data_IF_574086391086
#
_entry.id   IF_574086391086
#
_cell.length_a   1.000
_cell.length_b   1.000
_cell.length_c   1.000
_cell.angle_alpha   90.00
_cell.angle_beta   90.00
_cell.angle_gamma   90.00
#
_symmetry.space_group_name_H-M   'P 1'
#
loop_
_entity.id
_entity.type
_entity.pdbx_description
1 polymer ?
#
# COMPACT_ATOMS: atom_id res chain seq x y z
N UNK A 1 -8.30 36.72 -5.29
CA UNK A 1 -6.94 36.55 -4.69
C UNK A 1 -7.29 36.73 -3.06
N UNK A 2 -7.82 36.23 -2.27
CA UNK A 2 -8.20 36.43 -1.11
C UNK A 2 -6.74 36.03 -0.36
N UNK A 3 -6.25 37.01 0.14
CA UNK A 3 -5.24 36.72 0.80
C UNK A 3 -5.16 36.07 2.28
N UNK A 4 -4.57 35.55 2.21
CA UNK A 4 -3.88 34.56 3.37
C UNK A 4 -3.29 35.43 4.84
N UNK A 5 -4.78 35.46 5.71
CA UNK A 5 -4.23 36.45 6.72
C UNK A 5 -3.14 35.58 7.63
N UNK A 6 -2.26 36.94 7.52
CA UNK A 6 -1.09 36.40 8.41
C UNK A 6 -1.42 36.00 9.91
N UNK A 7 -1.32 34.95 10.49
CA UNK A 7 -1.21 34.97 12.07
C UNK A 7 -0.57 35.86 12.45
N UNK A 8 -1.33 36.72 13.63
CA UNK A 8 -0.53 37.27 14.44
C UNK A 8 0.02 36.48 15.45
N UNK A 9 1.20 36.82 15.71
CA UNK A 9 2.15 36.19 17.04
C UNK A 9 1.06 36.04 18.14
N UNK A 10 1.47 35.48 19.12
CA UNK A 10 0.68 35.08 19.83
C UNK A 10 0.69 36.22 21.03
N UNK A 11 2.11 36.77 21.19
CA UNK A 11 2.21 38.00 22.03
C UNK A 11 1.25 39.45 21.52
N UNK A 12 0.79 39.53 20.43
CA UNK A 12 0.18 40.41 19.91
C UNK A 12 -1.15 40.58 20.07
N UNK A 13 -1.72 38.94 20.61
CA UNK A 13 -3.28 39.31 20.75
C UNK A 13 -3.66 39.14 22.22
N UNK A 14 -2.64 38.78 23.13
CA UNK A 14 -2.88 38.64 24.91
C UNK A 14 -3.22 40.30 25.23
N UNK A 15 -4.43 40.26 25.72
CA UNK A 15 -4.78 41.37 26.54
C UNK A 15 -3.99 41.81 27.53
N UNK A 16 -3.64 42.93 27.89
CA UNK A 16 -2.80 43.32 29.09
C UNK A 16 -3.84 43.05 30.38
N UNK A 17 -4.59 42.35 30.19
CA UNK A 17 -5.33 41.97 31.75
C UNK A 17 -5.09 40.51 31.81
N UNK A 18 -5.14 39.99 32.91
CA UNK A 18 -4.66 39.23 33.35
C UNK A 18 -6.14 38.04 32.83
N UNK A 19 -5.91 36.81 32.23
CA UNK A 19 -7.15 35.90 31.67
C UNK A 19 -6.94 34.88 32.61
N UNK A 20 -8.06 34.35 33.50
CA UNK A 20 -7.76 32.89 34.29
C UNK A 20 -8.07 31.96 33.41
N UNK A 21 -7.35 30.71 33.70
CA UNK A 21 -7.14 29.79 32.98
C UNK A 21 -8.37 29.11 33.16
N UNK A 22 -9.65 28.93 33.69
CA UNK A 22 -10.78 28.62 33.48
C UNK A 22 -11.56 29.26 32.52
N UNK A 23 -11.17 30.62 31.99
CA UNK A 23 -11.81 31.19 30.80
C UNK A 23 -11.28 30.99 29.43
N UNK A 24 -10.17 30.02 29.25
CA UNK A 24 -9.55 29.32 28.51
C UNK A 24 -10.45 28.09 27.64
N UNK A 25 -11.59 28.04 26.42
CA UNK A 25 -11.81 26.84 25.74
C UNK A 25 -10.66 26.59 24.71
N UNK A 26 -10.58 25.68 24.42
CA UNK A 26 -9.80 24.94 23.34
C UNK A 26 -10.76 24.70 22.64
N UNK A 27 -10.80 25.73 21.67
CA UNK A 27 -11.08 25.68 20.11
C UNK A 27 -11.28 24.67 19.05
N UNK A 28 -9.91 24.23 18.58
CA UNK A 28 -9.70 23.46 18.13
C UNK A 28 -7.76 22.78 18.34
N UNK A 29 -7.70 21.49 18.51
CA UNK A 29 -6.19 20.93 18.06
C UNK A 29 -5.59 20.72 16.72
N UNK A 30 -4.62 21.21 15.89
CA UNK A 30 -4.24 20.67 14.89
C UNK A 30 -2.80 20.23 14.61
N UNK A 31 -2.68 19.03 14.67
CA UNK A 31 -1.73 18.20 14.61
C UNK A 31 -0.91 18.93 13.23
N UNK A 32 0.02 19.42 13.48
CA UNK A 32 1.10 20.20 12.10
C UNK A 32 2.35 19.48 11.74
N UNK A 33 2.75 18.42 12.71
CA UNK A 33 4.02 17.62 13.12
C UNK A 33 3.98 16.63 11.62
N UNK A 34 3.05 15.64 11.41
CA UNK A 34 2.50 14.77 10.48
C UNK A 34 2.84 15.42 8.70
N UNK A 35 2.30 17.23 8.89
CA UNK A 35 2.24 17.59 7.97
C UNK A 35 3.67 18.00 7.18
N UNK A 36 4.45 18.04 8.35
CA UNK A 36 5.96 18.12 8.09
C UNK A 36 6.59 17.39 7.68
N UNK A 37 6.72 16.60 8.75
CA UNK A 37 7.77 14.93 8.53
C UNK A 37 7.04 14.58 7.18
N UNK A 38 6.17 13.63 7.64
CA UNK A 38 5.34 12.77 6.38
C UNK A 38 4.99 13.72 5.52
N UNK A 39 4.43 14.91 5.10
CA UNK A 39 4.62 15.57 3.67
C UNK A 39 6.23 15.87 2.90
N UNK A 40 6.70 16.00 3.77
CA UNK A 40 8.42 15.57 3.22
C UNK A 40 8.93 14.56 2.99
N UNK A 41 8.74 13.31 3.47
CA UNK A 41 8.63 11.97 2.88
C UNK A 41 7.68 12.38 1.48
N UNK A 42 6.42 12.46 1.53
CA UNK A 42 5.70 11.96 0.53
C UNK A 42 6.22 13.37 -0.88
N UNK A 43 6.66 14.35 -0.64
CA UNK A 43 7.38 15.33 -1.65
C UNK A 43 8.66 14.25 -1.68
N UNK A 44 9.43 14.08 -1.38
CA UNK A 44 10.78 13.38 -1.47
C UNK A 44 10.33 12.16 -2.71
N UNK A 45 9.70 11.54 -2.27
CA UNK A 45 9.30 10.52 -3.13
C UNK A 45 8.15 10.51 -4.30
N UNK A 46 8.24 11.84 -4.91
CA UNK A 46 7.48 12.84 -6.26
C UNK A 46 6.07 12.43 -5.57
N UNK A 47 5.10 12.25 -4.97
CA UNK A 47 4.02 11.88 -5.00
C UNK A 47 3.09 12.73 -5.13
N UNK A 48 3.79 14.05 -4.81
CA UNK A 48 3.20 15.50 -5.30
C UNK A 48 2.83 15.72 -6.81
N UNK A 49 3.79 14.74 -7.73
CA UNK A 49 3.44 14.72 -9.07
C UNK A 49 2.67 13.67 -9.74
N UNK A 50 2.33 13.09 -8.84
CA UNK A 50 1.32 12.14 -10.03
C UNK A 50 0.43 12.58 -10.32
N UNK A 51 -0.59 13.44 -9.51
CA UNK A 51 -1.74 14.17 -10.05
C UNK A 51 -1.11 15.81 -10.63
N UNK A 52 -1.47 16.06 -12.18
CA UNK A 52 -1.03 17.14 -12.48
C UNK A 52 -1.84 18.25 -12.26
N UNK A 53 -3.11 18.14 -11.43
CA UNK A 53 -4.13 19.25 -10.88
C UNK A 53 -3.53 19.57 -9.75
N UNK A 54 -3.27 20.80 -9.09
CA UNK A 54 -2.61 21.18 -7.74
C UNK A 54 -3.49 20.89 -6.80
N UNK A 55 -4.95 21.18 -6.99
CA UNK A 55 -5.77 20.74 -5.96
C UNK A 55 -6.20 19.04 -5.34
N UNK A 56 -6.36 18.54 -6.31
CA UNK A 56 -6.41 17.07 -6.43
C UNK A 56 -4.83 16.52 -5.92
N UNK A 57 -3.85 16.88 -6.25
CA UNK A 57 -2.24 16.54 -5.67
C UNK A 57 -2.55 16.98 -4.38
N UNK A 58 -3.43 17.58 -4.09
CA UNK A 58 -3.05 18.46 -2.21
C UNK A 58 -4.54 17.57 -1.94
N UNK A 59 -5.30 17.46 -1.87
CA UNK A 59 -6.56 16.55 -1.60
C UNK A 59 -5.72 14.94 -1.63
N UNK A 60 -4.85 14.42 -2.56
CA UNK A 60 -4.48 13.16 -2.37
C UNK A 60 -3.67 13.16 -1.33
N UNK A 61 -2.39 14.11 -1.32
CA UNK A 61 -1.48 14.52 -0.11
C UNK A 61 -2.23 13.91 0.92
N UNK A 62 -3.48 14.66 1.59
CA UNK A 62 -4.25 15.09 2.46
C UNK A 62 -4.59 13.91 3.00
N UNK A 63 -5.25 13.21 1.83
CA UNK A 63 -6.18 11.89 2.63
C UNK A 63 -4.89 10.35 3.10
N UNK A 64 -3.28 10.72 1.91
CA UNK A 64 -2.82 9.85 2.58
C UNK A 64 -2.35 10.15 3.84
N UNK A 65 -1.69 11.68 4.17
CA UNK A 65 -1.28 11.97 5.52
C UNK A 65 -2.57 11.58 6.68
N UNK A 66 -3.82 11.50 6.27
CA UNK A 66 -4.84 11.39 6.95
C UNK A 66 -4.74 9.59 7.46
N UNK A 67 -4.89 8.58 6.59
CA UNK A 67 -4.58 7.76 6.82
C UNK A 67 -3.37 7.22 7.29
N UNK A 68 -2.44 7.63 7.10
CA UNK A 68 -0.89 7.46 8.17
C UNK A 68 -1.27 7.76 9.64
N UNK A 69 -2.07 8.31 9.84
CA UNK A 69 -2.48 8.37 11.42
C UNK A 69 -3.79 7.47 11.84
N UNK A 70 -5.02 7.45 10.77
CA UNK A 70 -5.99 7.21 11.40
C UNK A 70 -6.21 6.23 10.41
N UNK A 71 -5.65 5.13 9.92
CA UNK A 71 -7.01 4.28 8.94
C UNK A 71 -8.26 4.34 8.94
N UNK A 72 -8.71 4.67 7.83
CA UNK A 72 -10.21 4.79 8.01
C UNK A 72 -11.04 5.08 6.44
N UNK A 73 -12.27 5.22 6.80
CA UNK A 73 -13.31 5.66 5.29
C UNK A 73 -12.64 6.76 5.03
N UNK A 74 -13.27 7.18 3.40
CA UNK A 74 -12.68 8.28 2.86
C UNK A 74 -13.61 9.16 3.59
N UNK A 75 -14.84 9.06 3.91
CA UNK A 75 -16.20 10.04 4.98
C UNK A 75 -15.52 10.28 6.54
N UNK A 76 -14.89 9.39 6.70
CA UNK A 76 -14.39 9.22 8.42
C UNK A 76 -12.67 10.29 8.28
N UNK A 77 -12.25 10.22 7.18
CA UNK A 77 -11.04 10.70 6.17
C UNK A 77 -11.26 11.81 6.34
N UNK A 78 -12.33 12.50 5.68
CA UNK A 78 -12.66 14.17 5.71
C UNK A 78 -12.89 14.34 7.48
N UNK A 79 -13.55 13.88 8.12
CA UNK A 79 -13.61 15.01 9.76
C UNK A 79 -12.11 14.89 10.36
N UNK A 80 -11.38 13.68 10.35
CA UNK A 80 -10.10 13.50 10.71
C UNK A 80 -9.22 15.21 10.01
N UNK A 81 -9.33 15.44 8.77
CA UNK A 81 -8.50 16.19 8.01
C UNK A 81 -9.24 17.67 8.37
N UNK A 82 -10.80 17.73 8.60
CA UNK A 82 -11.45 18.93 9.34
C UNK A 82 -11.08 18.97 10.74
N UNK A 83 -11.15 18.37 11.53
CA UNK A 83 -11.25 18.35 13.16
C UNK A 83 -9.35 18.40 13.04
N UNK A 84 -8.82 17.73 12.72
CA UNK A 84 -7.30 17.18 13.35
C UNK A 84 -6.47 18.04 12.74
N UNK A 85 -6.33 18.28 11.53
CA UNK A 85 -5.30 19.45 10.50
C UNK A 85 -5.59 20.74 9.76
N UNK A 86 -7.44 21.10 10.34
CA UNK A 86 -7.35 22.39 9.55
C UNK A 86 -7.56 21.69 8.55
N UNK A 87 -7.60 20.97 8.06
CA UNK A 87 -8.18 20.77 5.78
C UNK A 87 -9.58 20.61 6.04
N UNK A 88 -9.88 21.68 5.19
CA UNK A 88 -11.42 21.56 4.39
C UNK A 88 -11.63 21.07 3.50
N UNK A 89 -12.05 19.69 3.29
CA UNK A 89 -12.45 19.38 1.65
C UNK A 89 -14.20 18.76 1.58
N UNK A 90 -14.38 19.24 0.63
CA UNK A 90 -15.80 18.47 0.32
C UNK A 90 -15.59 16.95 -0.17
N UNK A 91 -16.68 15.72 0.44
CA UNK A 91 -16.17 14.87 0.42
C UNK A 91 -16.10 14.15 -1.13
N UNK A 92 -17.49 14.75 -2.14
CA UNK A 92 -17.23 14.36 -2.97
C UNK A 92 -16.41 14.74 -4.13
N UNK A 93 -15.82 15.63 -3.65
CA UNK A 93 -14.09 16.20 -4.11
C UNK A 93 -13.21 15.02 -3.83
N UNK A 94 -12.68 14.61 -2.48
CA UNK A 94 -12.38 13.78 -2.06
C UNK A 94 -12.40 12.09 -3.50
N UNK A 95 -13.75 12.63 -3.70
CA UNK A 95 -14.22 10.69 -4.40
C UNK A 95 -13.82 11.25 -5.68
N UNK A 96 -13.89 12.35 -6.22
CA UNK A 96 -13.18 12.26 -7.74
C UNK A 96 -11.44 12.51 -7.66
N UNK A 97 -11.18 12.94 -6.54
CA UNK A 97 -9.57 12.65 -6.54
C UNK A 97 -9.16 11.38 -6.80
N UNK A 98 -9.91 9.93 -6.27
CA UNK A 98 -9.68 8.90 -6.23
C UNK A 98 -9.89 8.47 -7.58
N UNK A 99 -11.10 8.88 -8.46
CA UNK A 99 -10.80 8.77 -9.86
C UNK A 99 -10.03 8.91 -10.32
N UNK A 100 -9.39 10.31 -10.61
CA UNK A 100 -8.29 10.53 -11.26
C UNK A 100 -7.00 10.02 -11.09
N UNK A 101 -6.75 9.52 -9.76
CA UNK A 101 -6.13 8.59 -9.14
C UNK A 101 -6.32 7.03 -9.86
N UNK A 102 -7.41 6.44 -9.92
CA UNK A 102 -7.15 5.59 -10.65
C UNK A 102 -6.92 5.60 -12.31
N UNK A 103 -6.80 6.10 -12.66
CA UNK A 103 -6.67 6.60 -14.09
C UNK A 103 -4.91 6.96 -14.55
N UNK A 104 -4.55 7.66 -12.98
CA UNK A 104 -2.56 7.15 -13.13
C UNK A 104 -2.46 6.33 -12.21
N UNK A 105 -3.07 5.00 -11.97
CA UNK A 105 -2.24 3.84 -11.53
C UNK A 105 -1.20 3.24 -11.53
N UNK A 106 -0.55 3.00 -12.15
CA UNK A 106 0.53 3.02 -13.39
C UNK A 106 1.42 3.91 -13.21
N UNK A 107 1.47 4.77 -13.21
CA UNK A 107 2.34 5.92 -12.78
C UNK A 107 2.36 5.78 -11.42
N UNK A 108 1.67 5.94 -10.55
CA UNK A 108 1.57 5.42 -9.07
C UNK A 108 2.70 4.12 -9.04
N UNK A 109 2.38 3.19 -9.66
CA UNK A 109 3.22 1.69 -9.52
C UNK A 109 4.91 2.02 -9.99
N UNK A 110 4.89 2.16 -11.13
CA UNK A 110 6.06 2.66 -11.58
C UNK A 110 6.93 4.15 -10.96
N UNK A 111 6.40 4.86 -10.25
CA UNK A 111 6.63 5.76 -9.28
C UNK A 111 7.65 5.09 -7.80
N UNK A 112 6.87 4.34 -7.52
CA UNK A 112 6.74 3.71 -6.19
C UNK A 112 8.30 2.51 -6.61
N UNK A 113 7.82 1.97 -7.42
CA UNK A 113 9.11 1.16 -8.27
C UNK A 113 10.60 1.74 -8.05
N UNK A 114 10.55 3.07 -9.15
CA UNK A 114 11.74 3.87 -8.76
C UNK A 114 12.51 4.03 -8.19
N UNK A 115 11.61 4.62 -7.45
CA UNK A 115 12.05 4.93 -5.85
C UNK A 115 12.62 4.22 -5.31
N UNK A 116 11.65 3.11 -4.97
CA UNK A 116 11.95 1.73 -4.09
C UNK A 116 13.68 1.21 -4.33
N UNK A 117 13.28 0.84 -5.87
CA UNK A 117 15.03 0.87 -6.86
C UNK A 117 16.30 1.61 -6.31
N UNK A 118 15.61 2.51 -6.35
CA UNK A 118 17.03 3.90 -6.58
C UNK A 118 17.43 3.74 -5.15
N UNK A 119 17.05 3.48 -3.97
CA UNK A 119 17.27 2.86 -2.81
C UNK A 119 18.61 1.80 -2.67
N UNK A 120 18.75 0.79 -3.83
CA UNK A 120 19.43 -0.50 -4.00
C UNK A 120 20.15 -0.25 -5.51
N UNK A 121 21.83 0.72 -4.91
CA UNK A 121 22.48 0.37 -5.99
C UNK A 121 22.56 -0.29 -6.88
N UNK A 122 22.72 -1.77 -5.95
CA UNK A 122 22.72 -3.00 -6.47
C UNK A 122 21.56 -3.89 -7.25
N UNK A 123 20.91 -2.90 -7.55
CA UNK A 123 19.20 -3.51 -7.96
C UNK A 123 18.89 -4.24 -6.95
N UNK A 124 17.37 -5.04 -6.95
CA UNK A 124 16.84 -5.95 -6.78
C UNK A 124 16.83 -7.13 -6.76
N UNK A 125 17.91 -8.01 -6.38
CA UNK A 125 17.83 -9.65 -6.72
C UNK A 125 16.85 -10.64 -5.99
N UNK A 126 16.25 -9.96 -4.78
CA UNK A 126 15.45 -10.87 -4.68
C UNK A 126 13.86 -10.02 -4.41
N UNK A 127 12.89 -10.61 -4.28
CA UNK A 127 11.43 -10.48 -4.75
C UNK A 127 10.40 -11.30 -3.92
N UNK A 128 9.70 -10.76 -2.69
CA UNK A 128 9.57 -11.37 -1.38
C UNK A 128 7.83 -11.43 -2.55
N UNK A 129 7.17 -12.26 -2.38
CA UNK A 129 5.53 -11.95 -3.24
C UNK A 129 4.81 -12.76 -2.11
N UNK A 130 3.81 -12.10 -1.84
CA UNK A 130 2.49 -12.19 -1.08
C UNK A 130 0.97 -11.90 -1.43
N UNK A 131 0.19 -12.95 -0.93
CA UNK A 131 -0.96 -12.54 -1.69
C UNK A 131 -1.90 -12.78 0.11
N UNK A 132 -2.77 -11.39 -0.29
CA UNK A 132 -3.61 -11.24 0.60
C UNK A 132 -5.08 -10.99 0.21
N UNK A 133 -5.93 -11.65 0.92
CA UNK A 133 -7.67 -10.97 0.89
C UNK A 133 -7.96 -9.89 1.84
N UNK A 134 -8.68 -8.91 1.08
CA UNK A 134 -8.97 -7.40 1.66
C UNK A 134 -10.11 -7.54 1.47
N UNK A 135 -11.24 -7.67 2.76
CA UNK A 135 -12.70 -7.72 2.97
C UNK A 135 -13.06 -6.44 3.18
N UNK A 136 -14.69 -6.23 2.15
CA UNK A 136 -15.43 -5.17 2.38
C UNK A 136 -16.92 -5.37 3.42
N UNK A 137 -16.95 -4.75 4.14
CA UNK A 137 -18.06 -4.71 4.83
C UNK A 137 -19.89 -4.35 3.78
N UNK A 138 -19.71 -5.31 2.97
CA UNK A 138 -20.62 -4.59 1.91
C UNK A 138 -20.97 -6.07 1.22
N UNK A 139 -22.04 -6.40 1.28
CA UNK A 139 -22.47 -7.48 0.12
C UNK A 139 -22.73 -6.97 -1.72
N UNK A 140 -22.47 -5.32 -1.54
CA UNK A 140 -22.17 -5.79 -3.20
C UNK A 140 -21.31 -5.74 -4.17
N UNK A 141 -21.54 -6.54 -5.07
CA UNK A 141 -19.93 -7.22 -6.24
C UNK A 141 -20.23 -6.14 -7.38
N UNK A 142 -18.95 -6.12 -7.95
CA UNK A 142 -18.67 -5.49 -8.97
C UNK A 142 -17.63 -6.46 -9.90
N UNK A 143 -16.70 -5.93 -10.55
CA UNK A 143 -15.67 -6.83 -11.61
C UNK A 143 -15.07 -7.53 -10.50
N UNK A 144 -14.59 -6.33 -9.87
CA UNK A 144 -13.11 -6.92 -8.79
C UNK A 144 -13.86 -7.09 -6.98
N UNK A 145 -14.72 -6.22 -6.73
CA UNK A 145 -15.74 -7.20 -5.65
C UNK A 145 -16.37 -8.23 -5.92
N UNK A 146 -15.66 -9.30 -5.21
CA UNK A 146 -17.15 -10.88 -5.79
C UNK A 146 -16.64 -11.43 -4.20
N UNK A 147 -17.59 -12.44 -4.02
CA UNK A 147 -17.77 -13.30 -2.79
C UNK A 147 -16.48 -14.28 -3.28
N UNK A 148 -15.99 -15.01 -2.40
CA UNK A 148 -14.61 -15.77 -2.68
C UNK A 148 -13.87 -16.55 -1.35
N UNK A 149 -13.43 -17.36 -1.61
CA UNK A 149 -13.18 -18.36 -0.50
C UNK A 149 -12.22 -17.53 0.48
N UNK A 150 -13.02 -17.73 1.62
CA UNK A 150 -12.51 -17.12 2.89
C UNK A 150 -11.68 -18.11 3.96
N UNK A 151 -10.62 -17.29 4.53
CA UNK A 151 -9.68 -18.30 5.33
C UNK A 151 -10.47 -17.86 6.45
N UNK A 152 -11.17 -16.52 6.83
CA UNK A 152 -11.18 -15.75 7.69
C UNK A 152 -12.89 -16.29 8.13
N UNK A 153 -13.26 -17.11 7.62
CA UNK A 153 -14.71 -17.66 7.50
C UNK A 153 -15.82 -16.64 7.38
N UNK A 154 -15.72 -15.57 6.36
CA UNK A 154 -16.41 -14.00 5.86
C UNK A 154 -16.79 -14.46 4.89
N UNK A 155 -17.56 -15.40 4.91
CA UNK A 155 -18.47 -15.77 3.36
C UNK A 155 -19.69 -15.11 3.09
N UNK A 156 -20.08 -14.04 3.39
CA UNK A 156 -20.95 -12.59 3.47
C UNK A 156 -20.42 -11.73 2.86
N UNK A 157 -19.04 -11.24 2.68
CA UNK A 157 -18.52 -10.49 2.52
C UNK A 157 -17.98 -10.10 1.19
N UNK A 158 -18.29 -9.10 0.48
CA UNK A 158 -17.00 -9.27 -0.86
C UNK A 158 -15.93 -8.83 -0.48
N UNK A 159 -14.87 -9.59 -1.28
CA UNK A 159 -13.52 -9.15 -1.43
C UNK A 159 -12.75 -8.74 -2.28
N UNK A 160 -11.46 -8.68 -2.01
CA UNK A 160 -10.51 -8.26 -3.42
C UNK A 160 -9.06 -9.40 -3.10
N UNK A 161 -8.89 -9.88 -4.14
CA UNK A 161 -7.53 -10.71 -3.48
C UNK A 161 -6.09 -9.17 -4.58
N UNK A 162 -5.08 -9.23 -3.29
CA UNK A 162 -4.17 -7.97 -3.60
C UNK A 162 -2.78 -8.85 -3.29
N UNK A 163 -2.08 -8.79 -4.59
CA UNK A 163 -0.58 -9.43 -5.17
C UNK A 163 -0.06 -8.72 -4.52
N UNK A 164 1.04 -8.22 -3.37
CA UNK A 164 1.97 -7.09 -3.32
C UNK A 164 3.35 -8.15 -3.22
N UNK A 165 4.40 -7.31 -4.14
CA UNK A 165 6.22 -7.65 -4.30
C UNK A 165 6.56 -6.82 -3.33
N UNK A 166 7.59 -7.16 -2.87
CA UNK A 166 8.26 -6.49 -1.90
C UNK A 166 10.36 -7.11 -2.09
N UNK A 167 10.90 -5.87 -1.64
CA UNK A 167 12.36 -6.53 -1.58
C UNK A 167 12.32 -6.94 -0.21
N UNK A 168 13.54 -7.32 0.29
CA UNK A 168 14.15 -8.00 1.48
C UNK A 168 14.10 -7.12 2.63
N UNK A 169 13.98 -5.83 2.62
CA UNK A 169 13.89 -5.11 3.37
C UNK A 169 12.44 -5.12 3.57
N UNK A 170 11.50 -5.56 2.77
CA UNK A 170 10.32 -5.33 3.57
C UNK A 170 9.60 -4.12 2.18
N UNK A 171 10.25 -3.37 1.83
CA UNK A 171 9.86 -1.85 0.75
C UNK A 171 9.16 -2.47 -0.72
N UNK A 172 8.01 -1.66 -0.60
CA UNK A 172 7.24 -2.41 -2.04
C UNK A 172 7.61 -2.32 -3.24
N UNK A 173 7.45 -2.99 -4.02
CA UNK A 173 8.14 -2.70 -5.40
C UNK A 173 6.82 -2.90 -6.52
N UNK A 174 5.76 -3.36 -5.91
CA UNK A 174 4.91 -3.39 -6.97
C UNK A 174 3.35 -4.18 -6.16
N UNK A 175 2.55 -3.98 -6.79
CA UNK A 175 1.43 -4.78 -6.65
C UNK A 175 0.26 -4.75 -7.48
N UNK A 176 -0.65 -5.74 -7.24
CA UNK A 176 -1.66 -5.81 -8.60
C UNK A 176 -3.03 -6.78 -7.64
N UNK A 177 -4.01 -6.61 -8.15
CA UNK A 177 -5.52 -6.17 -7.41
C UNK A 177 -6.30 -7.66 -8.64
N UNK A 178 -6.60 -8.24 -8.06
CA UNK A 178 -7.35 -9.43 -8.68
C UNK A 178 -9.10 -9.85 -8.01
N UNK A 179 -9.86 -9.98 -9.02
CA UNK A 179 -11.06 -10.09 -8.58
C UNK A 179 -10.95 -11.27 -7.05
N UNK A 180 -11.97 -10.96 -6.31
CA UNK A 180 -12.07 -11.49 -4.94
C UNK A 180 -12.22 -13.12 -5.04
N UNK A 181 -12.90 -13.95 -6.04
CA UNK A 181 -13.33 -15.10 -6.52
C UNK A 181 -11.92 -15.68 -7.06
N UNK A 182 -10.87 -14.88 -7.19
CA UNK A 182 -9.85 -15.36 -7.86
C UNK A 182 -9.13 -16.53 -6.97
N UNK A 183 -8.47 -17.70 -7.55
CA UNK A 183 -7.41 -18.19 -6.44
C UNK A 183 -6.07 -18.02 -6.78
N UNK A 184 -5.54 -17.57 -5.39
CA UNK A 184 -4.27 -17.02 -4.42
C UNK A 184 -2.93 -17.75 -5.73
N UNK A 185 -3.92 -18.78 -5.73
CA UNK A 185 -1.95 -19.46 -6.71
C UNK A 185 -2.39 -18.99 -8.28
N UNK A 186 -3.31 -18.76 -8.82
CA UNK A 186 -3.64 -17.93 -10.30
C UNK A 186 -2.87 -16.95 -10.41
N UNK A 187 -2.49 -15.96 -9.40
CA UNK A 187 -2.32 -14.41 -9.36
C UNK A 187 -0.66 -14.72 -9.51
N UNK A 188 0.07 -15.44 -9.17
CA UNK A 188 1.67 -15.63 -9.01
C UNK A 188 2.07 -14.89 -10.63
N UNK A 189 1.47 -15.27 -11.31
CA UNK A 189 2.07 -15.76 -12.85
C UNK A 189 1.72 -14.44 -13.52
N UNK A 190 0.26 -14.18 -13.31
CA UNK A 190 -0.16 -12.43 -14.03
C UNK A 190 0.53 -11.52 -13.34
N UNK A 191 0.96 -11.78 -12.32
CA UNK A 191 1.50 -10.47 -11.35
C UNK A 191 3.34 -10.43 -11.99
N UNK A 192 3.62 -11.19 -12.02
CA UNK A 192 5.45 -11.44 -12.63
C UNK A 192 5.22 -11.01 -14.30
N UNK A 193 4.32 -11.31 -14.73
CA UNK A 193 4.04 -10.65 -16.20
C UNK A 193 3.57 -9.20 -16.57
N UNK A 194 2.80 -8.71 -15.28
CA UNK A 194 2.72 -7.65 -15.80
C UNK A 194 3.68 -6.42 -15.07
N UNK A 195 4.52 -6.88 -13.93
CA UNK A 195 5.67 -5.98 -13.35
C UNK A 195 7.03 -5.95 -14.44
N UNK A 196 6.78 -7.58 -15.37
CA UNK A 196 7.98 -7.50 -16.22
C UNK A 196 7.86 -6.25 -17.35
N UNK A 197 6.46 -6.52 -17.91
CA UNK A 197 6.24 -5.46 -18.69
C UNK A 197 6.17 -3.53 -18.25
N UNK A 198 5.88 -3.48 -16.72
CA UNK A 198 5.99 -1.96 -16.39
C UNK A 198 6.93 -1.63 -15.60
N UNK A 199 8.18 -2.34 -15.29
CA UNK A 199 9.43 -2.14 -14.50
C UNK A 199 10.65 -2.68 -15.52
N UNK A 200 10.54 -3.48 -16.29
CA UNK A 200 11.49 -4.19 -17.38
C UNK A 200 12.34 -4.91 -16.20
N UNK A 201 11.66 -6.07 -15.61
CA UNK A 201 12.53 -6.57 -14.79
C UNK A 201 13.31 -7.54 -15.37
N UNK A 202 14.30 -7.98 -15.32
CA UNK A 202 14.97 -8.80 -16.38
C UNK A 202 15.36 -10.42 -15.43
N UNK A 203 16.33 -10.00 -14.53
CA UNK A 203 16.29 -11.34 -13.61
C UNK A 203 16.17 -10.90 -11.70
N UNK A 204 15.21 -11.53 -11.73
CA UNK A 204 14.79 -11.61 -9.89
C UNK A 204 14.59 -13.19 -9.89
N UNK A 205 14.88 -13.46 -7.95
CA UNK A 205 14.57 -14.50 -7.58
C UNK A 205 13.24 -14.57 -6.79
N UNK A 206 12.35 -14.94 -7.18
CA UNK A 206 10.86 -15.22 -6.61
C UNK A 206 10.64 -15.46 -5.32
N UNK A 207 10.51 -15.69 -4.05
CA UNK A 207 10.41 -16.13 -2.79
C UNK A 207 8.91 -15.94 -2.59
N UNK A 208 7.99 -16.97 -2.49
CA UNK A 208 6.60 -16.90 -1.71
C UNK A 208 6.41 -17.83 -0.67
N UNK A 209 4.96 -17.87 -0.52
CA UNK A 209 4.40 -18.98 0.48
C UNK A 209 4.27 -20.15 -0.93
N UNK A 210 4.53 -21.33 -0.39
CA UNK A 210 4.10 -22.85 -0.20
C UNK A 210 2.98 -22.61 -1.26
N UNK A 211 2.05 -22.53 -0.82
CA UNK A 211 -0.06 -22.51 -1.27
C UNK A 211 0.53 -21.53 -2.76
N UNK A 212 1.42 -20.92 -3.12
CA UNK A 212 1.57 -20.00 -4.40
C UNK A 212 2.55 -20.89 -5.58
N UNK A 213 3.49 -21.43 -5.11
CA UNK A 213 4.04 -22.28 -5.81
C UNK A 213 3.59 -23.99 -5.85
N UNK A 214 2.41 -24.10 -6.59
CA UNK A 214 1.53 -24.98 -7.37
C UNK A 214 2.75 -25.46 -8.45
N UNK A 215 2.94 -27.43 -8.97
CA UNK A 215 3.51 -27.78 -10.43
C UNK A 215 3.49 -27.20 -11.04
N UNK A 216 1.90 -26.30 -11.49
CA UNK A 216 1.63 -25.55 -12.64
C UNK A 216 2.85 -24.19 -12.62
N UNK A 217 2.28 -23.60 -11.50
CA UNK A 217 3.38 -22.29 -11.20
C UNK A 217 4.77 -22.31 -11.47
N UNK A 218 5.24 -23.77 -11.24
CA UNK A 218 6.64 -24.25 -10.82
C UNK A 218 7.07 -24.47 -12.52
N UNK A 219 6.67 -24.85 -13.16
CA UNK A 219 6.56 -25.14 -14.34
C UNK A 219 6.63 -24.22 -15.55
N UNK A 220 6.00 -22.91 -14.94
CA UNK A 220 5.78 -21.62 -15.78
C UNK A 220 7.31 -20.85 -15.25
N UNK A 221 7.32 -20.61 -14.66
CA UNK A 221 8.68 -19.75 -13.61
C UNK A 221 10.01 -20.24 -14.34
N UNK A 222 10.19 -22.06 -14.14
CA UNK A 222 11.23 -22.67 -15.23
C UNK A 222 10.91 -22.31 -16.23
N UNK A 223 10.17 -22.69 -17.06
CA UNK A 223 9.66 -21.98 -18.83
C UNK A 223 10.14 -20.54 -19.38
N UNK A 224 9.79 -19.62 -18.23
CA UNK A 224 10.57 -18.65 -18.51
C UNK A 224 12.06 -18.30 -18.07
N UNK A 225 12.70 -18.95 -17.52
CA UNK A 225 14.19 -18.96 -16.85
C UNK A 225 14.14 -18.03 -15.34
N UNK A 226 13.36 -18.11 -14.91
CA UNK A 226 12.99 -17.35 -13.67
C UNK A 226 13.93 -18.43 -12.38
N UNK A 227 14.27 -17.48 -11.28
CA UNK A 227 14.83 -18.11 -10.18
C UNK A 227 13.41 -18.11 -9.10
N UNK A 228 14.07 -19.28 -8.43
CA UNK A 228 12.80 -18.86 -7.30
C UNK A 228 13.10 -19.61 -6.05
N UNK A 229 12.57 -19.48 -4.59
CA UNK A 229 12.55 -20.35 -3.52
C UNK A 229 11.54 -20.63 -3.19
N UNK A 230 11.28 -22.07 -2.71
CA UNK A 230 9.64 -22.06 -2.40
C UNK A 230 9.88 -23.33 -1.28
N UNK A 231 9.06 -23.07 0.30
CA UNK A 231 9.26 -24.75 1.01
C UNK A 231 8.57 -25.02 0.39
N UNK A 232 9.20 -26.34 0.30
CA UNK A 232 8.98 -27.61 -0.03
C UNK A 232 7.80 -28.55 1.29
N UNK A 233 7.09 -29.30 0.59
CA UNK A 233 6.05 -30.15 1.39
C UNK A 233 6.72 -31.50 1.99
N UNK A 234 8.02 -31.26 3.24
CA UNK A 234 8.69 -32.22 3.91
C UNK A 234 8.03 -33.81 4.00
N UNK A 235 6.47 -33.84 4.27
CA UNK A 235 5.70 -34.89 4.48
C UNK A 235 5.41 -35.69 2.51
N UNK A 236 5.72 -35.02 1.94
CA UNK A 236 5.14 -35.33 0.39
C UNK A 236 6.60 -35.89 -0.64
N UNK A 237 7.76 -35.12 0.29
CA UNK A 237 9.04 -35.60 -0.49
C UNK A 237 9.50 -37.20 -0.43
N UNK A 238 10.35 -37.73 -1.41
CA UNK A 238 10.64 -38.98 -1.67
C UNK A 238 11.79 -38.90 -0.21
N UNK A 239 11.16 -40.26 0.14
CA UNK A 239 12.29 -40.37 1.26
C UNK A 239 13.67 -40.32 1.61
N UNK A 240 14.24 -40.58 0.96
CA UNK A 240 15.72 -40.25 0.77
C UNK A 240 16.24 -38.53 0.81
N UNK A 241 15.04 -37.72 0.02
CA UNK A 241 15.19 -36.12 0.54
C UNK A 241 14.92 -36.09 2.42
N UNK A 242 13.61 -36.91 2.47
CA UNK A 242 13.47 -36.52 3.80
C UNK A 242 14.37 -36.50 5.00
N UNK A 243 15.38 -37.79 4.60
CA UNK A 243 16.39 -38.80 5.22
C UNK A 243 17.14 -37.19 5.34
N UNK A 244 17.73 -37.22 3.91
CA UNK A 244 18.86 -35.98 4.21
C UNK A 244 18.35 -34.52 4.74
N UNK A 245 17.46 -34.27 4.35
CA UNK A 245 16.82 -33.43 5.63
C UNK A 245 17.15 -32.85 7.07
N UNK A 246 16.32 -34.08 7.36
CA UNK A 246 16.41 -34.66 8.88
C UNK A 246 17.78 -34.93 9.12
N UNK A 247 18.46 -35.07 8.87
CA UNK A 247 19.89 -34.95 9.71
C UNK A 247 20.32 -34.03 10.02
N UNK A 248 21.15 -34.50 11.64
CA UNK A 248 21.34 -33.33 12.05
C UNK A 248 22.94 -32.92 11.96
N UNK A 249 23.41 -33.70 10.97
CA UNK A 249 24.86 -33.26 10.11
C UNK A 249 24.64 -32.04 9.39
N UNK A 250 23.96 -31.98 8.73
CA UNK A 250 23.20 -30.72 7.50
C UNK A 250 23.09 -29.48 8.48
N UNK A 251 22.76 -30.00 9.74
CA UNK A 251 23.03 -28.26 10.31
C UNK A 251 23.68 -27.87 11.24
N UNK A 252 24.30 -26.35 10.86
CA UNK A 252 25.60 -25.81 12.13
C UNK A 252 25.14 -24.93 12.39
#
# INVERSE_FOLDING_TARGET
TKGRKKRKPLTSILPTSKVKLSDIEEEQRIIEGVHDIAGHVYASLNYDKILTNKKEAKRLKDLVLARLVQPSSKHFSQQILSKRFGQEHDLDALYRTMDELYDCIDLVKLNTFQKTYSLFPQGVELLLFDVTTLYFETTHVDELRKFGYSKDHRFQTSQVVLALATNKDGLPLGYELFAGNEAEVSTLIRSIESWQTLFNIERVCFIGDRAMFCKKNLEQLEAKNYEYIVAAKLKTLPKIYQTKILSEDNYH
#
